data_IF_186008630509
#
_entry.id   IF_186008630509
#
_cell.length_a   1.000
_cell.length_b   1.000
_cell.length_c   1.000
_cell.angle_alpha   90.00
_cell.angle_beta   90.00
_cell.angle_gamma   90.00
#
_symmetry.space_group_name_H-M   'P 1'
#
loop_
_entity.id
_entity.type
_entity.pdbx_description
1 polymer ?
#
# COMPACT_ATOMS: atom_id res chain seq x y z
N UNK A 1 22.59 -60.19 6.67
CA UNK A 1 22.02 -59.13 7.78
C UNK A 1 23.08 -57.48 7.95
N UNK A 2 21.78 -56.28 6.98
CA UNK A 2 23.23 -55.41 7.20
C UNK A 2 21.78 -54.00 7.47
N UNK A 3 22.25 -53.59 7.91
CA UNK A 3 20.91 -52.31 8.74
C UNK A 3 20.59 -51.58 8.02
N UNK A 4 20.26 -50.54 7.71
CA UNK A 4 20.37 -49.55 7.19
C UNK A 4 19.58 -48.66 8.38
N UNK A 5 20.56 -47.55 8.53
CA UNK A 5 20.05 -46.42 9.80
C UNK A 5 19.65 -45.38 8.75
N UNK A 6 18.48 -45.16 8.63
CA UNK A 6 17.56 -43.88 8.57
C UNK A 6 17.95 -42.50 9.18
N UNK A 7 19.20 -42.04 8.62
CA UNK A 7 19.80 -40.78 8.83
C UNK A 7 18.39 -39.76 8.15
N UNK A 8 17.49 -39.45 9.65
CA UNK A 8 16.49 -38.31 9.69
C UNK A 8 17.28 -37.40 9.75
N UNK A 9 17.49 -35.81 8.92
CA UNK A 9 18.25 -34.66 8.50
C UNK A 9 17.47 -33.78 8.80
N UNK A 10 16.94 -33.60 10.21
CA UNK A 10 15.95 -32.22 10.75
C UNK A 10 17.01 -31.06 9.70
N UNK A 11 16.60 -30.19 8.96
CA UNK A 11 17.00 -29.49 8.32
C UNK A 11 16.10 -27.93 9.43
N UNK A 12 17.68 -28.35 10.10
CA UNK A 12 17.54 -27.13 10.81
C UNK A 12 17.57 -25.48 10.19
N UNK A 13 16.39 -24.98 10.06
CA UNK A 13 15.53 -24.19 9.37
C UNK A 13 17.04 -22.59 10.04
N UNK A 14 17.95 -22.26 8.95
CA UNK A 14 19.31 -20.77 9.81
C UNK A 14 18.20 -19.82 10.07
N UNK A 15 18.28 -19.61 10.72
CA UNK A 15 17.56 -17.93 11.56
C UNK A 15 17.96 -17.20 10.15
N UNK A 16 16.08 -16.83 9.98
CA UNK A 16 15.55 -16.25 9.03
C UNK A 16 16.17 -14.49 9.24
N UNK A 17 17.04 -13.72 9.22
CA UNK A 17 18.13 -12.60 8.94
C UNK A 17 16.44 -11.73 9.70
N UNK A 18 16.79 -11.07 10.35
CA UNK A 18 15.20 -10.10 10.84
C UNK A 18 14.87 -9.23 10.20
N UNK A 19 14.09 -9.49 8.96
CA UNK A 19 13.21 -8.75 7.96
C UNK A 19 13.19 -7.48 8.70
N UNK A 20 14.25 -6.19 8.13
CA UNK A 20 13.14 -4.92 8.58
C UNK A 20 11.59 -4.74 7.44
N UNK A 21 11.27 -3.79 8.38
CA UNK A 21 9.24 -3.20 7.94
C UNK A 21 10.38 -2.08 7.26
N UNK A 22 9.61 -2.57 5.72
CA UNK A 22 9.77 -0.85 5.00
C UNK A 22 9.02 0.06 5.31
N UNK A 23 9.36 1.33 5.34
CA UNK A 23 8.25 2.37 5.46
C UNK A 23 8.16 3.05 4.55
N UNK A 24 7.30 3.39 3.54
CA UNK A 24 6.87 4.66 2.86
C UNK A 24 5.57 5.80 3.04
N UNK A 25 5.59 6.29 2.20
CA UNK A 25 4.32 7.50 1.50
C UNK A 25 3.82 7.76 0.39
N UNK A 26 2.34 7.18 0.76
CA UNK A 26 1.54 7.79 -0.82
C UNK A 26 0.92 9.00 -0.73
N UNK A 27 1.51 9.21 -1.20
CA UNK A 27 1.45 11.10 -1.83
C UNK A 27 1.21 11.67 -3.47
N UNK A 28 0.67 12.70 -2.94
CA UNK A 28 0.60 13.40 -4.42
C UNK A 28 1.38 15.28 -4.39
N UNK A 29 1.56 15.45 -2.72
CA UNK A 29 2.26 16.19 -2.06
C UNK A 29 3.70 17.12 -2.75
N UNK A 30 4.12 16.58 -3.12
CA UNK A 30 5.62 16.55 -3.51
C UNK A 30 5.73 17.02 -5.29
N UNK A 31 4.15 16.73 -5.83
CA UNK A 31 3.89 16.92 -7.25
C UNK A 31 3.74 19.22 -6.54
N UNK A 32 3.44 19.71 -5.84
CA UNK A 32 3.06 21.01 -5.19
C UNK A 32 4.52 21.69 -4.39
N UNK A 33 5.25 20.69 -4.00
CA UNK A 33 6.26 20.95 -3.18
C UNK A 33 7.41 19.77 -3.59
N UNK A 34 8.10 19.76 -4.55
CA UNK A 34 9.34 19.22 -5.18
C UNK A 34 10.61 19.56 -4.28
N UNK A 35 10.28 20.59 -3.72
CA UNK A 35 11.77 20.18 -2.54
C UNK A 35 11.47 19.60 -0.97
N UNK A 36 10.07 19.23 -0.80
CA UNK A 36 9.28 18.40 0.05
C UNK A 36 10.28 17.48 -0.15
N UNK A 37 9.94 16.72 -1.23
CA UNK A 37 10.88 14.98 -1.82
C UNK A 37 12.07 15.22 -1.48
N UNK A 38 12.86 16.35 -1.67
CA UNK A 38 14.47 16.21 -1.57
C UNK A 38 14.39 16.40 0.34
N UNK A 39 13.38 17.39 0.44
CA UNK A 39 13.62 17.10 1.99
C UNK A 39 13.66 15.66 2.61
N UNK A 40 12.51 14.96 2.64
CA UNK A 40 11.97 13.72 2.75
C UNK A 40 13.05 12.73 2.15
N UNK A 41 13.61 12.17 1.43
CA UNK A 41 14.48 11.53 0.56
C UNK A 41 16.03 11.20 1.35
N UNK A 42 16.32 12.67 1.67
CA UNK A 42 17.53 12.99 2.60
C UNK A 42 17.44 12.73 4.32
N UNK A 43 16.09 12.79 4.74
CA UNK A 43 15.92 12.65 6.50
C UNK A 43 16.55 10.81 6.15
N UNK A 44 16.25 10.14 5.40
CA UNK A 44 16.22 8.75 5.25
C UNK A 44 15.33 7.64 5.70
N UNK A 45 14.37 8.34 6.42
CA UNK A 45 12.60 7.99 6.89
C UNK A 45 12.04 6.67 6.09
N UNK A 46 11.59 6.91 5.04
CA UNK A 46 10.98 6.37 4.10
C UNK A 46 12.22 4.80 3.07
N UNK A 47 11.89 4.19 3.03
CA UNK A 47 12.22 3.12 1.85
C UNK A 47 11.47 3.41 0.33
N UNK A 48 10.34 3.83 0.63
CA UNK A 48 9.56 3.80 -1.00
C UNK A 48 8.51 4.76 -1.07
N UNK A 49 8.06 4.99 -1.76
CA UNK A 49 6.97 6.67 -2.22
C UNK A 49 5.98 5.96 -3.63
N UNK A 50 5.24 6.47 -3.40
CA UNK A 50 3.90 6.42 -4.39
C UNK A 50 2.52 7.50 -4.38
N UNK A 51 2.06 7.79 -5.52
CA UNK A 51 1.66 8.64 -5.85
C UNK A 51 0.41 8.55 -6.56
N UNK A 52 -0.78 7.09 -6.41
CA UNK A 52 -1.28 6.97 -7.02
C UNK A 52 -1.40 6.72 -8.91
N UNK A 53 -0.06 6.89 -9.35
CA UNK A 53 -0.05 6.92 -10.77
C UNK A 53 1.18 6.14 -10.95
N UNK A 54 0.91 5.94 -12.04
CA UNK A 54 2.24 5.25 -12.77
C UNK A 54 3.37 6.12 -13.06
N UNK A 55 3.28 7.50 -13.06
CA UNK A 55 4.05 8.24 -13.45
C UNK A 55 5.10 9.25 -11.90
N UNK A 56 6.01 9.58 -12.10
CA UNK A 56 6.39 10.60 -10.83
C UNK A 56 5.71 11.47 -10.39
N UNK A 57 5.53 12.12 -11.80
CA UNK A 57 4.63 13.49 -11.53
C UNK A 57 5.39 14.80 -10.80
N UNK A 58 6.72 14.78 -10.60
CA UNK A 58 7.14 15.72 -9.70
C UNK A 58 7.96 15.83 -10.62
N UNK A 59 7.97 17.39 -10.64
CA UNK A 59 9.35 18.70 -11.38
C UNK A 59 10.49 18.15 -10.70
N UNK A 60 11.61 17.37 -10.97
CA UNK A 60 12.34 17.34 -10.48
C UNK A 60 13.85 17.97 -10.63
N UNK A 61 13.11 19.03 -11.81
CA UNK A 61 14.38 19.87 -12.38
C UNK A 61 15.50 20.66 -11.59
N UNK A 62 14.93 21.03 -10.48
CA UNK A 62 15.81 22.00 -9.49
C UNK A 62 16.32 20.98 -8.16
N UNK A 63 16.04 19.45 -8.53
CA UNK A 63 16.73 19.40 -7.33
C UNK A 63 17.97 18.47 -7.24
N UNK A 64 18.87 17.75 -6.26
CA UNK A 64 19.93 17.14 -6.45
C UNK A 64 19.82 16.35 -7.06
N UNK A 65 20.95 15.95 -8.30
CA UNK A 65 20.94 14.88 -9.07
C UNK A 65 20.42 13.46 -8.19
N UNK A 66 21.38 13.19 -7.55
CA UNK A 66 21.64 12.06 -6.25
C UNK A 66 20.00 11.67 -5.44
N UNK A 67 19.64 12.66 -5.09
CA UNK A 67 18.39 12.70 -4.48
C UNK A 67 17.15 12.30 -5.97
N UNK A 68 17.28 12.99 -6.78
CA UNK A 68 16.78 12.47 -8.32
C UNK A 68 16.51 11.05 -8.57
N UNK A 69 17.92 10.36 -8.52
CA UNK A 69 18.57 9.46 -8.41
C UNK A 69 17.47 7.87 -7.64
N UNK A 70 17.99 8.46 -6.52
CA UNK A 70 16.82 8.00 -4.92
C UNK A 70 15.85 7.82 -5.41
N UNK A 71 14.74 9.12 -5.33
CA UNK A 71 13.67 8.98 -5.22
C UNK A 71 13.05 8.40 -6.98
N UNK A 72 13.65 8.15 -7.90
CA UNK A 72 13.20 7.19 -8.84
C UNK A 72 13.47 5.88 -8.32
N UNK A 73 14.67 5.40 -8.08
CA UNK A 73 14.36 3.89 -7.72
C UNK A 73 13.70 3.50 -6.57
N UNK A 74 12.97 4.65 -5.42
CA UNK A 74 12.52 3.93 -4.62
C UNK A 74 10.71 4.67 -4.62
N UNK A 75 10.34 4.55 -6.12
CA UNK A 75 9.04 5.06 -6.62
C UNK A 75 8.33 3.87 -6.75
N UNK A 76 7.25 3.67 -6.50
CA UNK A 76 6.47 2.49 -6.64
C UNK A 76 5.30 3.16 -7.70
N UNK A 77 5.39 2.39 -8.99
CA UNK A 77 4.32 3.30 -10.03
C UNK A 77 3.39 2.25 -9.38
N UNK A 78 1.81 3.13 -9.51
CA UNK A 78 0.49 2.00 -9.65
C UNK A 78 -0.43 2.43 -10.75
N UNK A 79 -0.71 1.12 -11.43
CA UNK A 79 -2.14 1.39 -12.71
C UNK A 79 -3.53 1.41 -11.38
N UNK A 80 -3.61 2.79 -11.78
CA UNK A 80 -4.97 2.62 -11.11
C UNK A 80 -6.14 2.29 -11.23
N UNK A 81 -6.38 1.67 -12.51
CA UNK A 81 -7.61 1.32 -13.28
C UNK A 81 -7.36 0.91 -14.28
N UNK A 82 -8.16 1.00 -15.35
CA UNK A 82 -8.59 -0.36 -16.91
C UNK A 82 -7.53 0.01 -17.35
N UNK A 83 -7.27 1.65 -17.50
CA UNK A 83 -6.46 2.57 -18.63
C UNK A 83 -5.19 2.34 -18.90
N UNK A 84 -4.92 1.19 -19.59
CA UNK A 84 -3.20 1.05 -19.85
C UNK A 84 -2.25 2.04 -20.08
N UNK A 85 -1.16 2.32 -19.25
CA UNK A 85 -0.07 3.44 -19.25
C UNK A 85 -0.01 3.60 -20.98
N UNK A 86 0.03 4.73 -21.32
CA UNK A 86 0.28 5.11 -22.57
C UNK A 86 2.33 5.15 -23.00
N UNK A 87 2.85 5.67 -21.82
CA UNK A 87 4.53 4.63 -21.53
C UNK A 87 4.71 3.97 -20.57
N UNK A 88 5.65 3.68 -21.43
CA UNK A 88 6.39 2.22 -20.14
C UNK A 88 7.68 2.66 -19.49
N UNK A 89 7.90 4.29 -19.26
CA UNK A 89 8.66 5.07 -18.66
C UNK A 89 9.23 4.35 -17.81
N UNK A 90 8.37 4.25 -16.48
CA UNK A 90 8.38 3.65 -15.36
C UNK A 90 9.19 2.41 -14.99
N UNK A 91 9.35 1.56 -16.03
CA UNK A 91 10.38 0.76 -16.14
C UNK A 91 12.28 1.02 -16.23
N UNK A 92 11.93 2.13 -16.63
CA UNK A 92 13.42 2.88 -16.35
C UNK A 92 13.65 3.23 -14.96
N UNK A 93 12.84 3.59 -14.49
CA UNK A 93 13.04 4.34 -12.81
C UNK A 93 13.87 3.52 -11.57
N UNK A 94 13.73 2.06 -12.11
CA UNK A 94 14.80 1.03 -11.15
C UNK A 94 13.83 0.64 -9.76
N UNK A 95 12.35 1.22 -9.78
CA UNK A 95 12.09 0.76 -8.70
C UNK A 95 11.78 -1.05 -8.90
N UNK A 96 11.22 -1.81 -7.86
CA UNK A 96 11.07 -3.18 -7.99
C UNK A 96 9.82 -3.44 -7.94
N UNK A 97 8.96 -2.77 -7.67
CA UNK A 97 7.35 -3.22 -7.67
C UNK A 97 6.35 -2.20 -8.70
N UNK A 98 5.40 -2.76 -9.48
CA UNK A 98 4.33 -2.08 -9.88
C UNK A 98 3.29 -2.77 -9.14
N UNK A 99 2.20 -1.69 -8.28
CA UNK A 99 0.84 -1.85 -7.97
C UNK A 99 -0.31 -1.87 -8.92
N UNK A 100 -1.00 -2.72 -8.41
CA UNK A 100 -2.26 -2.65 -9.49
C UNK A 100 -3.60 -1.74 -8.63
N UNK A 101 -4.44 -2.11 -9.48
CA UNK A 101 -5.98 -0.97 -9.34
C UNK A 101 -6.15 -0.91 -7.68
N UNK A 102 -6.55 0.28 -7.85
CA UNK A 102 -6.88 0.93 -6.39
C UNK A 102 -8.09 1.33 -5.86
N UNK A 103 -8.24 0.17 -4.75
CA UNK A 103 -9.71 0.46 -3.96
C UNK A 103 -10.63 -0.53 -4.70
N UNK A 104 -10.62 -1.52 -5.80
CA UNK A 104 -12.10 -1.97 -6.37
C UNK A 104 -12.85 -2.44 -5.72
N UNK A 105 -12.70 -2.55 -4.24
CA UNK A 105 -13.64 -3.57 -3.39
C UNK A 105 -14.58 -2.05 -2.57
N UNK A 106 -14.14 -0.89 -3.32
CA UNK A 106 -15.01 0.19 -2.73
C UNK A 106 -15.27 1.45 -3.95
N UNK A 107 -17.04 1.25 -3.92
CA UNK A 107 -16.99 2.58 -4.48
C UNK A 107 -17.46 3.95 -4.29
N UNK A 108 -16.88 4.54 -4.04
CA UNK A 108 -16.89 5.91 -4.04
C UNK A 108 -16.03 7.03 -3.31
N UNK A 109 -16.82 8.27 -2.98
CA UNK A 109 -17.49 9.10 -3.40
C UNK A 109 -17.18 9.35 -5.22
N UNK A 110 -18.37 8.76 -5.77
CA UNK A 110 -18.44 9.08 -7.20
C UNK A 110 -18.41 10.71 -7.23
N UNK A 111 -17.66 11.23 -8.61
CA UNK A 111 -17.68 12.61 -8.83
C UNK A 111 -19.25 13.12 -9.04
N UNK A 112 -20.19 13.90 -8.38
CA UNK A 112 -21.51 14.52 -8.74
C UNK A 112 -22.40 13.61 -9.02
N UNK A 113 -23.45 13.84 -8.13
CA UNK A 113 -24.53 14.05 -8.52
C UNK A 113 -25.20 15.34 -7.82
N UNK A 114 -26.16 15.71 -8.68
CA UNK A 114 -26.80 16.98 -7.32
C UNK A 114 -27.22 16.91 -5.83
N UNK A 115 -27.17 15.68 -5.44
CA UNK A 115 -27.71 15.40 -4.43
C UNK A 115 -26.24 14.53 -3.01
N UNK A 116 -25.15 14.87 -3.59
CA UNK A 116 -24.06 14.49 -2.67
C UNK A 116 -23.16 15.71 -2.81
N UNK A 117 -23.14 16.84 -1.57
CA UNK A 117 -21.27 17.40 -1.11
C UNK A 117 -20.15 17.10 -2.29
N UNK A 118 -20.08 17.91 -3.14
CA UNK A 118 -18.65 17.28 -3.88
C UNK A 118 -17.38 16.70 -3.21
N UNK A 119 -17.44 14.99 -3.98
CA UNK A 119 -16.07 15.25 -3.41
C UNK A 119 -14.94 15.31 -4.14
N UNK A 120 -13.96 14.75 -3.25
CA UNK A 120 -12.68 15.47 -3.30
C UNK A 120 -11.88 15.27 -4.17
N UNK A 121 -11.05 15.54 -5.11
CA UNK A 121 -10.67 14.88 -6.00
C UNK A 121 -11.11 15.21 -7.98
N UNK A 122 -12.68 15.89 -7.44
CA UNK A 122 -13.29 16.40 -8.84
C UNK A 122 -12.95 17.59 -9.48
N UNK A 123 -12.32 18.21 -10.57
CA UNK A 123 -11.94 19.29 -11.20
C UNK A 123 -13.82 19.71 -10.98
N UNK A 124 -13.83 21.28 -11.30
CA UNK A 124 -15.18 21.71 -11.94
C UNK A 124 -14.93 20.68 -13.58
N UNK A 125 -16.27 19.89 -13.14
CA UNK A 125 -16.53 19.42 -14.56
C UNK A 125 -15.36 18.06 -14.71
N UNK A 126 -14.72 17.13 -13.87
CA UNK A 126 -13.87 16.43 -13.91
C UNK A 126 -14.58 14.87 -13.47
N UNK A 127 -15.59 14.28 -14.19
CA UNK A 127 -15.60 12.70 -13.32
C UNK A 127 -14.71 12.05 -12.81
N UNK A 128 -13.54 11.82 -11.80
CA UNK A 128 -13.32 10.84 -11.68
C UNK A 128 -13.47 10.02 -10.22
N UNK A 129 -13.58 8.94 -10.40
CA UNK A 129 -13.89 8.06 -9.17
C UNK A 129 -12.36 8.25 -8.14
N UNK A 130 -13.04 8.60 -6.60
CA UNK A 130 -12.00 8.41 -5.85
C UNK A 130 -11.07 7.26 -5.69
N UNK A 131 -11.97 5.71 -6.09
CA UNK A 131 -11.67 4.56 -5.84
C UNK A 131 -11.69 4.12 -7.98
N UNK A 132 -10.88 2.77 -7.78
CA UNK A 132 -11.12 1.78 -9.43
C UNK A 132 -12.62 1.84 -9.73
N UNK A 133 -13.20 1.64 -8.42
CA UNK A 133 -14.52 0.67 -8.60
C UNK A 133 -15.03 1.80 -9.24
N UNK A 134 -15.04 3.24 -9.25
CA UNK A 134 -15.94 3.85 -10.21
C UNK A 134 -16.09 3.58 -11.80
N UNK A 135 -15.20 2.70 -12.24
CA UNK A 135 -15.37 1.79 -13.47
C UNK A 135 -16.33 0.58 -13.70
N UNK A 136 -17.22 0.29 -12.48
CA UNK A 136 -17.89 -0.67 -12.21
C UNK A 136 -17.69 -2.30 -12.78
N UNK A 137 -17.13 -2.54 -13.72
CA UNK A 137 -16.35 -3.78 -14.19
C UNK A 137 -15.16 -3.85 -13.16
N UNK A 138 -14.76 -3.14 -12.34
CA UNK A 138 -13.42 -3.34 -11.60
C UNK A 138 -14.48 -3.58 -9.69
N UNK A 139 -15.22 -3.45 -9.64
CA UNK A 139 -16.08 -4.05 -9.02
C UNK A 139 -16.51 -4.91 -9.13
N UNK A 140 -17.27 -5.85 -9.39
CA UNK A 140 -17.21 -7.01 -9.79
C UNK A 140 -15.80 -7.99 -10.13
N UNK A 141 -15.09 -9.02 -9.47
CA UNK A 141 -14.23 -9.72 -8.96
C UNK A 141 -13.44 -10.45 -10.42
N UNK A 142 -15.10 -10.76 -10.90
CA UNK A 142 -14.86 -11.86 -11.82
C UNK A 142 -14.77 -10.89 -13.34
N UNK A 143 -15.24 -9.91 -13.76
CA UNK A 143 -14.77 -8.89 -14.90
C UNK A 143 -13.29 -7.94 -14.38
N UNK A 144 -13.16 -7.79 -12.99
CA UNK A 144 -11.57 -7.24 -13.01
C UNK A 144 -10.47 -8.38 -13.05
N UNK A 145 -10.68 -9.73 -12.98
CA UNK A 145 -9.74 -10.78 -13.32
C UNK A 145 -9.17 -10.59 -14.75
N UNK A 146 -10.37 -10.21 -15.35
CA UNK A 146 -9.87 -10.27 -17.10
C UNK A 146 -9.21 -8.58 -17.48
N UNK A 147 -9.66 -7.63 -16.65
CA UNK A 147 -8.90 -6.33 -16.62
C UNK A 147 -7.36 -6.74 -15.89
N UNK A 148 -7.48 -7.55 -14.88
CA UNK A 148 -6.03 -7.90 -14.65
C UNK A 148 -5.02 -8.46 -15.43
N UNK A 149 -5.76 -9.65 -16.30
CA UNK A 149 -5.19 -10.55 -16.90
C UNK A 149 -4.92 -9.56 -18.60
N UNK A 150 -5.22 -8.56 -18.61
CA UNK A 150 -4.73 -7.52 -19.68
C UNK A 150 -3.63 -6.87 -19.61
N UNK A 151 -4.04 -6.19 -18.02
CA UNK A 151 -3.32 -5.66 -17.68
C UNK A 151 -1.57 -6.30 -17.24
N UNK A 152 -1.29 -7.56 -16.56
CA UNK A 152 -0.50 -8.22 -16.54
C UNK A 152 0.38 -9.16 -17.68
N UNK A 153 -0.32 -9.35 -19.04
CA UNK A 153 -0.22 -8.98 -20.28
C UNK A 153 0.41 -7.84 -21.11
N UNK A 154 0.30 -6.96 -20.79
CA UNK A 154 0.67 -5.82 -21.14
C UNK A 154 2.34 -5.20 -20.76
N UNK A 155 1.77 -5.32 -19.35
CA UNK A 155 3.50 -5.49 -18.29
C UNK A 155 4.37 -6.24 -18.81
N UNK A 156 3.99 -7.69 -19.59
CA UNK A 156 4.93 -8.24 -19.63
C UNK A 156 5.28 -8.27 -21.25
N UNK A 157 5.07 -7.74 -21.73
CA UNK A 157 4.99 -7.09 -23.49
C UNK A 157 6.14 -6.15 -23.64
N UNK A 158 5.85 -5.50 -22.46
CA UNK A 158 7.06 -4.82 -22.56
C UNK A 158 8.14 -4.19 -22.70
N UNK A 159 8.69 -3.95 -23.82
CA UNK A 159 10.46 -4.89 -24.13
C UNK A 159 11.43 -4.22 -22.95
N UNK A 160 11.09 -2.55 -22.31
CA UNK A 160 12.19 -2.08 -21.73
C UNK A 160 12.50 -3.11 -20.09
N UNK A 161 11.11 -3.91 -19.80
CA UNK A 161 11.27 -4.80 -18.63
C UNK A 161 12.46 -5.94 -18.38
N UNK A 162 13.04 -5.96 -19.68
CA UNK A 162 13.76 -6.84 -19.65
C UNK A 162 15.05 -6.66 -19.20
N UNK A 163 15.64 -5.05 -19.06
CA UNK A 163 16.66 -4.42 -18.09
C UNK A 163 16.32 -4.11 -17.06
N UNK A 164 14.81 -3.68 -17.06
CA UNK A 164 14.37 -3.16 -15.59
C UNK A 164 14.59 -4.19 -14.10
N UNK A 165 15.15 -2.91 -13.32
CA UNK A 165 15.02 -3.40 -11.99
C UNK A 165 13.37 -4.15 -11.46
N UNK A 166 12.34 -3.33 -12.22
CA UNK A 166 11.13 -3.97 -11.83
C UNK A 166 10.76 -5.21 -11.86
N UNK A 167 10.31 -6.06 -11.12
CA UNK A 167 10.57 -7.46 -11.12
C UNK A 167 9.32 -7.98 -10.28
N UNK A 168 8.40 -7.43 -9.63
CA UNK A 168 7.28 -7.81 -8.44
C UNK A 168 5.86 -7.24 -9.36
N UNK A 169 5.08 -7.61 -8.84
CA UNK A 169 3.62 -7.26 -9.09
C UNK A 169 2.91 -7.33 -7.91
N UNK A 170 2.89 -5.97 -7.28
CA UNK A 170 1.45 -5.90 -6.18
C UNK A 170 0.31 -6.10 -6.96
N UNK A 171 -0.69 -6.80 -6.07
CA UNK A 171 -2.54 -6.86 -6.62
C UNK A 171 -3.12 -5.94 -6.34
N UNK A 172 -4.44 -6.10 -6.71
CA UNK A 172 -5.20 -4.57 -6.50
C UNK A 172 -5.33 -4.40 -4.84
N UNK A 173 -5.22 -3.22 -4.59
CA UNK A 173 -5.02 -2.48 -3.27
C UNK A 173 -6.61 -2.40 -2.67
N UNK A 174 -6.71 -3.35 -1.45
CA UNK A 174 -8.14 -3.54 -0.83
C UNK A 174 -8.61 -2.49 0.30
N UNK A 175 -9.52 -1.83 0.41
CA UNK A 175 -10.24 -0.48 1.53
C UNK A 175 -11.10 -1.85 2.49
N UNK A 176 -11.78 -2.37 2.08
CA UNK A 176 -12.38 -3.57 3.36
C UNK A 176 -12.13 -4.86 3.67
N UNK A 177 -12.66 -5.60 4.30
CA UNK A 177 -12.52 -6.52 5.15
C UNK A 177 -12.24 -7.28 3.82
N UNK A 178 -11.33 -9.06 4.58
CA UNK A 178 -11.56 -10.16 3.58
C UNK A 178 -12.89 -10.88 3.54
N UNK A 179 -13.33 -10.39 5.25
CA UNK A 179 -14.51 -11.25 5.23
C UNK A 179 -15.81 -10.35 5.34
N UNK A 180 -17.24 -10.53 5.64
CA UNK A 180 -17.86 -11.94 5.14
C UNK A 180 -17.63 -11.71 3.25
N UNK A 181 -17.96 -12.57 2.53
CA UNK A 181 -18.02 -12.48 1.19
C UNK A 181 -18.97 -12.26 0.86
N UNK A 182 -19.13 -10.70 0.21
CA UNK A 182 -20.45 -10.02 -0.28
C UNK A 182 -20.39 -10.20 -1.57
N UNK A 183 -21.31 -9.91 -2.21
CA UNK A 183 -21.88 -10.48 -3.58
C UNK A 183 -21.58 -8.89 -3.98
N UNK A 184 -20.63 -8.54 -5.38
CA UNK A 184 -20.29 -7.63 -5.76
C UNK A 184 -20.38 -7.99 -7.04
N UNK A 185 -20.77 -8.73 -7.80
CA UNK A 185 -21.26 -8.83 -8.86
C UNK A 185 -22.41 -7.61 -10.03
N UNK A 186 -22.97 -6.74 -9.11
CA UNK A 186 -23.86 -5.89 -9.23
C UNK A 186 -22.78 -4.67 -9.47
N UNK A 187 -23.55 -3.72 -10.15
CA UNK A 187 -23.08 -2.46 -10.58
C UNK A 187 -23.36 -1.50 -8.72
N UNK A 188 -22.79 -1.33 -8.65
CA UNK A 188 -22.56 -0.09 -7.39
C UNK A 188 -22.91 1.03 -7.72
N UNK A 189 -22.98 1.63 -8.97
CA UNK A 189 -23.59 2.84 -9.10
C UNK A 189 -25.35 2.63 -9.09
N UNK A 190 -25.72 1.55 -9.27
CA UNK A 190 -27.49 1.04 -9.10
C UNK A 190 -27.90 2.20 -7.62
N UNK A 191 -29.48 2.36 -7.58
CA UNK A 191 -29.89 2.35 -6.01
C UNK A 191 -29.71 1.28 -5.71
N UNK A 192 -29.47 0.98 -4.64
CA UNK A 192 -30.27 0.17 -3.64
C UNK A 192 -28.78 -1.17 -3.62
N UNK A 193 -27.77 -1.38 -4.48
CA UNK A 193 -26.72 -1.66 -4.21
C UNK A 193 -25.60 -1.42 -3.43
N UNK A 194 -24.89 -2.07 -3.10
CA UNK A 194 -23.71 -2.30 -1.90
C UNK A 194 -22.68 -1.63 -2.47
N UNK A 195 -21.90 -0.77 -1.81
CA UNK A 195 -21.01 0.05 -2.44
C UNK A 195 -19.50 -0.23 -1.87
N UNK A 196 -19.77 -1.57 -0.93
CA UNK A 196 -18.83 -1.94 -0.24
C UNK A 196 -18.34 -3.41 -0.65
N UNK A 197 -16.94 -3.39 -0.66
CA UNK A 197 -16.81 -5.38 -0.83
C UNK A 197 -16.18 -5.55 -0.30
N UNK A 198 -16.95 -6.21 0.98
CA UNK A 198 -16.02 -7.59 1.59
C UNK A 198 -16.04 -8.98 1.16
N UNK A 199 -14.43 -9.25 1.42
CA UNK A 199 -14.65 -10.22 0.75
C UNK A 199 -13.78 -10.34 -0.77
N UNK A 200 -13.75 -9.47 -1.56
CA UNK A 200 -13.66 -8.98 -3.00
C UNK A 200 -12.54 -9.89 -3.04
N UNK A 201 -11.17 -9.62 -2.18
CA UNK A 201 -9.81 -10.30 -2.93
C UNK A 201 -10.25 -11.60 -2.88
N UNK A 202 -11.08 -12.23 -2.15
CA UNK A 202 -10.77 -13.88 -2.11
C UNK A 202 -11.72 -14.34 -3.77
N UNK A 203 -12.65 -13.88 -4.05
CA UNK A 203 -13.35 -13.84 -5.11
C UNK A 203 -12.71 -13.26 -6.26
N UNK A 204 -11.80 -12.22 -6.39
CA UNK A 204 -10.66 -12.24 -6.95
C UNK A 204 -9.45 -13.24 -7.35
N UNK A 205 -9.04 -13.90 -5.86
CA UNK A 205 -8.01 -15.01 -6.53
C UNK A 205 -8.78 -16.01 -7.06
N UNK A 206 -10.13 -16.48 -6.74
CA UNK A 206 -10.64 -17.58 -7.22
C UNK A 206 -10.90 -17.24 -9.19
N UNK A 207 -10.76 -15.89 -8.88
CA UNK A 207 -11.04 -15.93 -10.76
C UNK A 207 -10.02 -15.85 -11.34
N UNK A 208 -9.01 -15.38 -10.64
CA UNK A 208 -7.49 -15.16 -11.60
C UNK A 208 -6.84 -16.51 -11.44
N UNK A 209 -7.45 -17.20 -10.62
CA UNK A 209 -6.52 -18.82 -10.33
C UNK A 209 -7.05 -19.79 -11.75
N UNK A 210 -8.12 -19.15 -12.43
CA UNK A 210 -8.65 -20.16 -14.01
C UNK A 210 -7.82 -18.73 -14.46
N UNK A 211 -7.16 -18.21 -15.05
CA UNK A 211 -6.81 -17.21 -16.05
C UNK A 211 -5.17 -17.45 -16.21
N UNK A 212 -4.88 -17.68 -17.24
CA UNK A 212 -3.20 -17.48 -17.44
C UNK A 212 -2.73 -16.22 -17.81
N UNK A 213 -1.57 -15.94 -17.40
CA UNK A 213 -0.94 -14.55 -17.14
C UNK A 213 0.32 -14.75 -18.06
N UNK A 214 1.36 -14.10 -18.41
CA UNK A 214 2.40 -14.04 -18.57
C UNK A 214 3.11 -12.95 -17.80
N UNK A 215 3.55 -13.84 -16.86
CA UNK A 215 4.39 -12.76 -15.36
C UNK A 215 5.71 -12.23 -16.19
N UNK A 216 6.12 -11.48 -15.24
CA UNK A 216 7.58 -9.75 -15.89
C UNK A 216 8.95 -10.56 -16.68
N UNK A 217 8.92 -11.99 -15.67
CA UNK A 217 10.09 -13.09 -16.67
C UNK A 217 9.85 -13.40 -17.78
N UNK A 218 8.63 -13.60 -18.31
CA UNK A 218 8.44 -13.69 -19.77
C UNK A 218 7.81 -15.22 -19.87
N UNK A 219 7.68 -15.68 -18.26
CA UNK A 219 6.81 -17.22 -18.04
C UNK A 219 5.09 -17.18 -17.76
N UNK A 220 5.25 -18.15 -18.37
CA UNK A 220 3.55 -18.20 -18.05
C UNK A 220 3.54 -18.90 -17.00
N UNK A 221 2.38 -18.73 -16.43
CA UNK A 221 1.38 -19.40 -14.68
C UNK A 221 -0.19 -18.43 -15.08
N UNK A 222 -0.61 -18.98 -14.17
CA UNK A 222 -2.06 -18.33 -13.60
C UNK A 222 -1.61 -17.10 -13.22
N UNK A 223 -2.82 -16.24 -13.19
CA UNK A 223 -2.74 -14.54 -12.93
C UNK A 223 -3.27 -14.29 -11.49
N UNK A 224 -3.06 -15.40 -10.43
CA UNK A 224 -2.95 -14.95 -8.99
C UNK A 224 -1.26 -15.64 -8.62
N UNK A 225 -0.71 -16.08 -9.25
CA UNK A 225 0.70 -16.51 -9.27
C UNK A 225 1.93 -15.82 -9.81
N UNK A 226 1.21 -14.69 -10.30
CA UNK A 226 1.89 -13.68 -10.67
C UNK A 226 2.52 -12.26 -9.62
N UNK A 227 1.48 -12.67 -8.95
CA UNK A 227 1.43 -11.52 -7.97
C UNK A 227 2.39 -11.88 -6.98
N UNK A 228 3.33 -11.13 -6.20
CA UNK A 228 3.96 -11.03 -5.01
C UNK A 228 3.84 -10.23 -3.58
N UNK A 229 3.18 -9.35 -3.83
CA UNK A 229 2.62 -8.71 -2.75
C UNK A 229 0.98 -8.50 -2.50
N UNK A 230 0.58 -7.94 -1.61
CA UNK A 230 -1.41 -7.87 -1.09
C UNK A 230 -1.28 -6.63 -0.98
N UNK A 231 -1.53 -5.70 -1.34
CA UNK A 231 -1.61 -4.45 -0.54
C UNK A 231 -3.13 -4.01 -0.33
N UNK A 232 -3.46 -3.73 1.04
CA UNK A 232 -4.63 -3.51 1.95
C UNK A 232 -4.56 -1.70 2.22
N UNK A 233 -5.33 -1.26 2.45
CA UNK A 233 -5.62 0.16 3.06
C UNK A 233 -6.42 -0.31 4.57
N UNK A 234 -6.33 0.66 5.79
CA UNK A 234 -6.35 0.72 7.22
C UNK A 234 -6.53 2.33 7.32
N UNK A 235 -7.78 2.51 7.51
CA UNK A 235 -8.40 3.61 8.07
C UNK A 235 -9.14 3.59 9.32
N UNK A 236 -8.63 3.70 10.34
CA UNK A 236 -9.10 2.95 11.43
C UNK A 236 -9.30 4.58 12.93
N UNK A 237 -9.43 3.66 13.37
CA UNK A 237 -9.91 4.49 15.05
C UNK A 237 -8.62 4.57 16.04
N UNK A 238 -8.26 3.39 15.88
CA UNK A 238 -7.33 2.55 16.75
C UNK A 238 -5.80 1.73 15.90
N UNK A 239 -5.10 1.78 16.82
CA UNK A 239 -3.95 0.76 16.17
C UNK A 239 -4.34 -0.81 16.01
N UNK A 240 -4.59 -1.03 17.02
CA UNK A 240 -5.71 -2.38 17.31
C UNK A 240 -6.70 -2.82 15.92
N UNK A 241 -7.50 -1.75 15.75
CA UNK A 241 -8.27 -2.58 13.96
C UNK A 241 -7.54 -2.38 12.48
N UNK A 242 -6.17 -1.87 12.90
CA UNK A 242 -5.21 -1.94 11.38
C UNK A 242 -4.53 -3.34 12.19
N UNK A 243 -4.35 -3.66 13.17
CA UNK A 243 -3.86 -5.28 13.52
C UNK A 243 -4.75 -6.16 13.10
N UNK A 244 -5.89 -6.06 13.56
CA UNK A 244 -6.97 -6.97 13.80
C UNK A 244 -7.44 -6.73 11.83
N UNK A 245 -7.19 -6.15 11.17
CA UNK A 245 -7.49 -6.17 9.91
C UNK A 245 -6.20 -6.97 9.09
N UNK A 246 -5.32 -6.71 9.25
CA UNK A 246 -3.84 -7.57 9.29
C UNK A 246 -3.66 -9.09 9.53
N UNK A 247 -4.26 -9.29 10.55
CA UNK A 247 -4.46 -10.31 11.29
C UNK A 247 -5.65 -11.34 10.25
N UNK A 248 -6.58 -10.96 9.90
CA UNK A 248 -7.49 -10.97 9.29
C UNK A 248 -7.12 -11.40 8.02
N UNK A 249 -6.33 -10.77 7.37
CA UNK A 249 -5.83 -11.39 5.66
C UNK A 249 -4.74 -12.47 5.95
N UNK A 250 -4.14 -12.19 6.98
CA UNK A 250 -2.89 -13.27 6.87
C UNK A 250 -3.81 -14.56 7.38
N UNK A 251 -4.49 -14.41 7.83
CA UNK A 251 -5.63 -15.89 8.48
C UNK A 251 -6.26 -16.45 6.58
N UNK A 252 -6.89 -15.48 6.15
CA UNK A 252 -7.69 -16.02 5.23
C UNK A 252 -6.73 -15.96 3.79
N UNK A 253 -5.59 -15.87 3.42
CA UNK A 253 -4.25 -15.89 2.87
C UNK A 253 -2.93 -16.87 3.47
N UNK A 254 -3.61 -17.29 4.34
CA UNK A 254 -2.65 -17.53 5.06
C UNK A 254 -1.44 -18.78 4.05
N UNK A 255 -1.72 -19.72 2.74
CA UNK A 255 -2.05 -20.31 1.77
C UNK A 255 -0.32 -19.47 1.53
N UNK A 256 -0.70 -18.56 0.90
CA UNK A 256 -0.32 -17.37 -0.11
C UNK A 256 1.10 -16.89 0.80
N UNK A 257 0.70 -16.65 1.91
CA UNK A 257 1.68 -16.10 2.82
C UNK A 257 2.73 -17.36 3.63
N UNK A 258 2.32 -18.01 3.41
CA UNK A 258 3.18 -19.60 3.35
C UNK A 258 4.04 -20.62 2.51
N UNK A 259 3.64 -19.85 1.36
CA UNK A 259 4.08 -20.20 -0.40
C UNK A 259 3.91 -21.57 -0.16
N UNK A 260 3.20 -22.42 0.11
CA UNK A 260 2.50 -23.81 0.23
C UNK A 260 1.75 -24.12 -1.08
N UNK A 261 1.42 -25.51 -1.27
CA UNK A 261 0.46 -25.73 -2.38
C UNK A 261 0.99 -25.30 -3.28
N UNK A 262 1.76 -25.10 -3.70
CA UNK A 262 2.45 -24.62 -5.13
C UNK A 262 2.69 -22.97 -5.34
N UNK A 263 2.03 -22.92 -3.90
CA UNK A 263 1.74 -20.95 -4.42
C UNK A 263 3.16 -20.52 -4.63
N UNK A 264 3.03 -18.93 -5.26
CA UNK A 264 4.45 -18.13 -4.89
C UNK A 264 4.09 -17.47 -3.56
N UNK A 265 5.20 -17.48 -2.44
CA UNK A 265 5.25 -16.64 -1.72
C UNK A 265 4.85 -15.75 -1.31
N UNK A 266 3.36 -14.70 -0.59
CA UNK A 266 3.38 -13.76 -0.97
C UNK A 266 3.69 -12.75 0.16
N UNK A 267 4.01 -11.25 0.50
CA UNK A 267 3.76 -10.11 1.28
C UNK A 267 2.67 -9.47 1.15
N UNK A 268 2.66 -8.88 3.00
CA UNK A 268 1.07 -8.09 2.56
C UNK A 268 2.01 -6.96 3.03
N UNK A 269 0.95 -5.95 2.57
CA UNK A 269 1.47 -4.08 2.01
C UNK A 269 0.64 -3.49 2.78
N UNK A 270 0.63 -2.94 3.38
CA UNK A 270 -0.27 -1.79 4.30
C UNK A 270 -0.59 0.01 3.24
N UNK A 271 -0.49 -0.75 2.27
CA UNK A 271 -0.35 0.93 1.59
C UNK A 271 -0.89 2.04 1.82
N UNK A 272 -1.97 2.18 2.35
CA UNK A 272 -2.29 3.57 3.07
C UNK A 272 -3.04 2.90 4.61
N UNK A 273 -2.48 3.96 5.39
CA UNK A 273 -2.56 3.42 6.89
C UNK A 273 -3.03 5.76 7.59
N UNK A 274 -4.23 5.67 7.88
CA UNK A 274 -4.59 6.38 8.91
C UNK A 274 -5.18 6.44 9.71
N UNK A 275 -5.17 7.12 10.91
CA UNK A 275 -6.13 7.87 12.07
C UNK A 275 -6.95 8.54 11.29
N UNK A 276 -8.20 8.49 11.37
CA UNK A 276 -9.48 9.18 11.56
C UNK A 276 -9.33 10.15 13.07
N UNK A 277 -8.41 11.48 13.11
CA UNK A 277 -8.57 12.47 14.08
C UNK A 277 -7.88 13.44 13.73
N UNK A 278 -8.27 14.88 14.50
CA UNK A 278 -7.67 16.02 14.13
C UNK A 278 -6.90 16.32 15.22
N UNK A 279 -6.46 15.83 16.63
CA UNK A 279 -5.83 15.71 17.38
C UNK A 279 -4.19 15.10 17.41
N UNK A 280 -3.25 15.88 17.62
CA UNK A 280 -2.00 15.36 17.42
C UNK A 280 -1.13 14.53 18.50
N UNK A 281 -2.17 14.46 19.59
CA UNK A 281 -1.76 13.17 20.59
C UNK A 281 -2.00 12.12 20.26
N UNK A 282 -3.77 12.27 19.91
CA UNK A 282 -4.06 10.55 19.54
C UNK A 282 -3.12 10.08 18.30
N UNK A 283 -2.56 11.19 17.55
CA UNK A 283 -1.90 10.70 16.26
C UNK A 283 -0.86 9.64 16.92
N UNK A 284 -0.02 10.58 17.66
CA UNK A 284 1.42 10.29 17.94
C UNK A 284 0.76 9.01 18.72
N UNK A 285 -0.05 8.75 19.54
CA UNK A 285 0.19 7.69 20.34
C UNK A 285 -0.45 6.42 19.83
N UNK A 286 -1.47 6.72 18.31
CA UNK A 286 -1.70 5.72 17.39
C UNK A 286 -0.26 5.19 16.75
N UNK A 287 0.55 5.99 16.44
CA UNK A 287 1.76 5.38 15.74
C UNK A 287 2.63 4.55 16.54
N UNK A 288 2.80 5.48 17.61
CA UNK A 288 3.47 4.03 18.56
C UNK A 288 3.19 3.00 18.85
N UNK A 289 1.92 2.97 19.24
CA UNK A 289 0.84 1.58 19.68
C UNK A 289 1.06 0.89 18.26
N UNK A 290 0.89 1.34 16.77
CA UNK A 290 0.79 0.46 16.18
C UNK A 290 2.24 0.19 15.57
N UNK A 291 3.55 1.10 15.67
CA UNK A 291 4.61 0.52 15.54
C UNK A 291 5.89 -0.22 16.27
N UNK A 292 5.36 0.12 17.52
CA UNK A 292 6.14 -0.05 18.53
C UNK A 292 6.85 -2.14 18.07
N UNK A 293 7.57 -2.20 19.37
CA UNK A 293 8.41 -3.69 18.75
C UNK A 293 7.92 -4.95 19.64
N UNK A 294 7.05 -4.44 20.71
CA UNK A 294 6.98 -5.41 21.41
C UNK A 294 5.27 -6.28 21.12
N UNK A 295 4.48 -5.71 20.37
CA UNK A 295 3.20 -6.04 20.08
C UNK A 295 2.43 -5.13 18.55
N UNK A 296 3.30 -3.93 17.76
CA UNK A 296 3.13 -3.90 16.62
C UNK A 296 4.21 -3.98 15.92
N UNK A 297 3.51 -3.12 14.38
CA UNK A 297 4.10 -3.69 13.20
C UNK A 297 5.82 -4.39 12.87
N UNK A 298 6.31 -3.11 14.19
CA UNK A 298 8.32 -3.81 14.28
C UNK A 298 8.46 -4.97 14.42
N UNK A 299 7.21 -5.43 15.52
CA UNK A 299 7.61 -7.28 15.60
C UNK A 299 7.67 -7.94 14.53
N UNK A 300 8.73 -8.28 13.89
CA UNK A 300 8.65 -9.54 13.10
C UNK A 300 8.34 -11.37 13.18
N UNK A 301 8.23 -11.33 14.79
CA UNK A 301 8.05 -12.83 14.73
C UNK A 301 6.00 -12.38 14.72
N UNK A 302 5.74 -11.14 14.79
CA UNK A 302 4.09 -11.34 14.59
C UNK A 302 3.97 -10.71 13.44
N UNK A 303 4.13 -10.23 12.99
CA UNK A 303 4.20 -9.29 11.18
C UNK A 303 5.34 -9.56 10.61
N UNK A 304 6.04 -10.93 10.51
CA UNK A 304 6.93 -11.20 9.75
C UNK A 304 6.24 -11.15 7.97
N UNK A 305 5.30 -11.53 7.68
CA UNK A 305 4.41 -11.63 6.76
C UNK A 305 4.24 -10.45 6.14
N UNK A 306 4.34 -9.12 6.84
CA UNK A 306 4.06 -7.60 6.42
C UNK A 306 5.14 -6.90 6.05
N UNK A 307 5.70 -6.52 5.29
CA UNK A 307 6.82 -6.28 3.79
C UNK A 307 6.76 -5.01 4.29
N UNK A 308 5.90 -4.09 4.01
CA UNK A 308 6.26 -2.76 3.73
C UNK A 308 4.61 -2.00 4.45
N UNK A 309 4.80 -0.83 4.36
CA UNK A 309 3.79 0.08 5.41
C UNK A 309 4.16 1.65 5.06
N UNK A 310 3.31 1.95 4.44
CA UNK A 310 2.91 3.63 3.80
C UNK A 310 1.82 4.19 4.69
N UNK A 311 2.42 5.52 5.06
CA UNK A 311 1.72 6.97 5.34
C UNK A 311 0.74 6.95 4.50
N UNK A 312 -0.50 7.23 4.68
CA UNK A 312 -1.45 7.90 3.60
C UNK A 312 -1.15 9.67 3.80
N UNK A 313 -0.93 10.58 2.43
CA UNK A 313 -0.91 11.77 2.72
C UNK A 313 -1.24 12.67 1.69
N UNK A 314 -2.43 13.21 2.02
CA UNK A 314 -3.48 14.47 1.11
C UNK A 314 -3.47 15.87 1.65
N UNK A 315 -3.43 16.51 0.75
CA UNK A 315 -3.88 18.38 1.79
C UNK A 315 -5.03 17.78 2.34
N UNK A 316 -5.89 17.34 2.01
CA UNK A 316 -7.59 17.07 2.17
C UNK A 316 -8.25 16.45 1.96
N UNK A 317 -8.90 15.44 2.69
CA UNK A 317 -9.64 14.71 2.35
C UNK A 317 -11.27 15.23 2.73
N UNK A 318 -11.94 15.15 1.85
CA UNK A 318 -13.92 15.82 2.12
C UNK A 318 -14.38 14.54 2.40
N UNK A 319 -15.41 14.63 4.00
CA UNK A 319 -16.10 13.28 4.34
C UNK A 319 -16.33 12.78 3.42
N UNK A 320 -15.98 11.45 3.25
CA UNK A 320 -16.55 9.98 2.64
C UNK A 320 -16.07 8.82 3.96
N UNK A 321 -17.49 7.79 3.58
CA UNK A 321 -17.18 6.59 4.88
C UNK A 321 -16.23 5.90 3.78
N UNK A 322 -15.03 5.90 4.57
CA UNK A 322 -14.09 4.78 4.45
C UNK A 322 -14.29 3.18 5.04
N UNK A 323 -15.16 2.73 4.51
CA UNK A 323 -15.53 1.35 4.90
C UNK A 323 -16.84 1.81 5.99
N UNK A 324 -16.34 0.70 7.45
CA UNK A 324 -16.91 1.41 8.86
C UNK A 324 -16.94 2.65 9.25
N UNK A 325 -15.74 3.63 8.95
CA UNK A 325 -15.43 4.80 9.27
C UNK A 325 -16.12 5.77 8.42
N UNK A 326 -16.68 6.82 8.94
CA UNK A 326 -17.23 8.08 8.30
C UNK A 326 -16.40 9.22 8.97
N UNK A 327 -15.47 9.79 8.28
CA UNK A 327 -15.00 11.22 8.95
C UNK A 327 -15.70 11.98 9.50
N UNK A 328 -15.62 12.12 10.37
CA UNK A 328 -16.27 14.41 10.74
C UNK A 328 -15.83 14.94 9.43
N UNK A 329 -16.47 16.20 9.60
CA UNK A 329 -16.26 17.20 8.13
C UNK A 329 -14.88 17.62 8.93
N UNK A 330 -14.31 17.87 10.32
CA UNK A 330 -13.41 18.78 10.80
C UNK A 330 -12.47 17.80 10.94
N UNK A 331 -12.25 16.50 10.51
CA UNK A 331 -11.44 15.66 10.66
C UNK A 331 -10.30 15.54 9.41
N UNK A 332 -9.02 15.78 9.66
CA UNK A 332 -8.51 16.31 8.04
C UNK A 332 -6.92 15.11 8.17
N UNK A 333 -7.37 13.71 7.82
CA UNK A 333 -6.58 12.84 7.63
C UNK A 333 -4.78 12.83 7.19
N UNK A 334 -3.97 13.08 7.90
CA UNK A 334 -2.47 12.92 8.74
C UNK A 334 -1.49 14.03 7.98
N UNK A 335 -1.87 14.65 6.79
CA UNK A 335 -0.63 15.55 5.83
C UNK A 335 -0.83 16.84 5.76
N UNK A 336 -2.24 17.31 6.20
CA UNK A 336 -2.71 18.59 5.92
C UNK A 336 -1.53 19.59 6.09
N UNK A 337 -0.92 19.52 7.43
CA UNK A 337 -0.76 20.36 8.41
C UNK A 337 1.14 21.07 7.66
N UNK A 338 0.68 22.27 7.05
CA UNK A 338 2.21 23.43 7.05
C UNK A 338 1.35 24.49 7.33
N UNK A 339 3.02 25.00 8.09
CA UNK A 339 2.85 26.52 8.72
C UNK A 339 2.69 27.22 7.49
N UNK A 340 2.01 28.56 7.80
CA UNK A 340 2.41 29.42 6.89
C UNK A 340 3.91 30.44 6.13
N UNK A 341 5.25 28.92 6.07
CA UNK A 341 6.33 28.73 6.03
C UNK A 341 6.70 27.61 4.95
N UNK A 342 5.56 27.25 4.88
CA UNK A 342 5.53 25.80 3.66
C UNK A 342 6.16 24.50 4.56
N UNK A 343 6.52 24.46 5.96
CA UNK A 343 7.55 23.52 6.31
C UNK A 343 6.15 22.17 6.80
N UNK A 344 6.03 20.96 6.66
CA UNK A 344 5.02 19.85 6.86
C UNK A 344 5.03 20.24 9.16
N UNK A 345 4.40 21.06 9.23
CA UNK A 345 3.99 21.38 10.92
C UNK A 345 3.08 20.08 11.18
N UNK A 346 4.09 19.36 12.36
CA UNK A 346 3.71 18.13 13.78
C UNK A 346 3.69 16.97 13.43
N UNK A 347 3.17 16.48 12.46
CA UNK A 347 3.62 15.25 12.16
C UNK A 347 5.16 14.58 11.91
N UNK A 348 5.66 15.50 11.38
CA UNK A 348 7.25 15.43 10.46
C UNK A 348 8.06 15.65 11.94
N UNK A 349 7.81 16.46 12.72
CA UNK A 349 8.42 17.02 13.95
C UNK A 349 8.57 16.12 15.30
N UNK A 350 8.20 15.76 15.69
CA UNK A 350 7.50 15.10 17.05
C UNK A 350 7.64 13.69 16.88
N UNK A 351 8.10 13.22 15.92
CA UNK A 351 8.67 11.58 16.13
C UNK A 351 9.81 11.32 14.71
N UNK A 352 10.39 12.34 14.54
CA UNK A 352 11.70 11.59 13.32
C UNK A 352 12.14 10.90 13.87
N UNK A 353 12.41 10.46 15.58
CA UNK A 353 13.17 9.39 16.01
C UNK A 353 12.30 7.77 16.22
N UNK A 354 10.93 8.17 16.20
CA UNK A 354 10.03 7.15 16.27
C UNK A 354 9.09 6.68 14.97
N UNK A 355 9.25 7.36 13.85
CA UNK A 355 7.75 7.10 12.48
C UNK A 355 8.76 5.64 12.27
N UNK A 356 9.94 5.14 12.09
CA UNK A 356 10.55 3.52 11.87
C UNK A 356 11.45 3.47 12.73
N UNK A 357 12.04 4.02 14.12
CA UNK A 357 13.15 3.89 14.85
C UNK A 357 12.89 3.57 16.03
N UNK A 358 12.01 2.78 16.84
CA UNK A 358 11.71 2.44 18.38
C UNK A 358 12.92 1.04 18.51
N UNK A 359 14.26 1.56 18.77
CA UNK A 359 14.84 0.67 19.70
C UNK A 359 16.51 1.84 19.88
N UNK A 360 17.41 2.10 18.85
CA UNK A 360 18.94 2.55 18.99
C UNK A 360 19.46 3.50 19.59
N UNK A 361 18.28 4.93 19.44
CA UNK A 361 18.84 6.40 19.95
C UNK A 361 18.71 6.88 21.35
N UNK A 362 17.32 6.19 22.34
CA UNK A 362 17.21 6.31 23.42
C UNK A 362 17.78 5.68 24.46
N UNK A 363 18.92 4.46 24.47
CA UNK A 363 19.75 4.04 25.34
C UNK A 363 20.71 5.25 25.01
N UNK A 364 21.37 6.19 23.72
CA UNK A 364 22.63 6.72 23.78
C UNK A 364 22.25 8.09 24.69
N UNK A 365 21.21 8.90 24.23
CA UNK A 365 20.79 10.05 25.07
C UNK A 365 20.48 10.05 26.58
N UNK A 366 20.10 9.15 26.77
CA UNK A 366 19.99 8.63 28.15
C UNK A 366 21.13 8.80 29.52
N UNK A 367 21.98 7.52 28.85
CA UNK A 367 23.48 7.13 29.44
C UNK A 367 24.25 8.60 29.93
N UNK A 368 24.04 9.59 28.69
CA UNK A 368 25.05 10.53 28.93
C UNK A 368 24.20 11.85 29.91
N UNK A 369 23.19 11.89 29.93
CA UNK A 369 22.57 12.20 31.25
C UNK A 369 22.83 11.99 32.64
N UNK A 370 23.10 10.51 32.80
CA UNK A 370 23.37 10.22 34.51
C UNK A 370 25.22 9.99 34.71
N UNK A 371 26.22 10.33 33.77
CA UNK A 371 27.10 10.94 34.00
C UNK A 371 27.61 12.19 34.26
N UNK A 372 26.64 13.00 34.21
CA UNK A 372 26.75 14.31 34.68
C UNK A 372 26.32 15.25 35.29
N UNK A 373 25.34 14.42 36.48
CA UNK A 373 25.12 14.76 37.61
C UNK A 373 25.50 13.83 38.87
#
# INVERSE_FOLDING_TARGET
>A
MHRMRNSLLCALAAPVAAQKLHCGVGTNTFADCPQCLESAMNSGVFDFWWNWDYAVKVDMSHLNPEVVGKARKTFTPMIWGTKLPKDSGFFSLGGEYVMGFNEPDQYGPACAGDLMPRGFGCGENDFRPATSAGFASLFDPAKAAKEWQKLVNFLASVPERASSALRKIAAPAMAQSPLPLDDCSQDPALPNTTKYCRGWLQHFKEQTLLLECMGLSGQKTNCWDVVDALPIHAYARTAQEVKDKIHQYHKVFQEDFDGINGRTRKTLWLTEVTMGTNDATDLVKFVDDLMNSENGLQNRQLFGFLDRVSWFSQWSVGSFQLGSYAPHTDEVPVAGRTNSQGRLQKLIVASHDSLCQSLALIKRKFNKSLRSA
#
